data_IF_305728811492
#
_entry.id   IF_305728811492
#
_cell.length_a   1.000
_cell.length_b   1.000
_cell.length_c   1.000
_cell.angle_alpha   90.00
_cell.angle_beta   90.00
_cell.angle_gamma   90.00
#
_symmetry.space_group_name_H-M   'P 1'
#
loop_
_entity.id
_entity.type
_entity.pdbx_description
1 polymer ?
#
# COMPACT_ATOMS: atom_id res chain seq x y z
N UNK A 1 0.17 -17.21 22.76
CA UNK A 1 -0.32 -17.22 21.72
C UNK A 1 0.77 -17.34 20.56
N UNK A 2 0.79 -18.18 20.01
CA UNK A 2 1.31 -18.45 18.98
C UNK A 2 2.17 -17.32 17.90
N UNK A 3 2.89 -16.85 18.00
CA UNK A 3 3.40 -15.62 17.10
C UNK A 3 3.44 -15.99 15.72
N UNK A 4 2.72 -16.08 14.64
CA UNK A 4 3.16 -16.70 13.53
C UNK A 4 4.09 -15.63 12.47
N UNK A 5 5.39 -16.62 12.96
CA UNK A 5 6.40 -15.97 12.15
C UNK A 5 6.00 -16.04 10.76
N UNK A 6 6.11 -14.91 9.84
CA UNK A 6 6.02 -14.18 9.09
C UNK A 6 6.98 -15.08 8.12
N UNK A 7 7.18 -15.68 7.12
CA UNK A 7 8.26 -16.28 6.50
C UNK A 7 8.48 -15.23 5.50
N UNK A 8 9.72 -14.29 4.80
CA UNK A 8 10.18 -13.51 4.38
C UNK A 8 9.82 -13.62 2.95
N UNK A 9 9.17 -14.70 2.62
CA UNK A 9 8.65 -14.99 1.37
C UNK A 9 6.93 -14.22 1.31
N UNK A 10 6.30 -14.46 2.74
CA UNK A 10 5.39 -13.71 2.79
C UNK A 10 5.05 -12.48 2.86
N UNK A 11 6.23 -12.15 3.65
CA UNK A 11 6.46 -10.62 3.74
C UNK A 11 6.59 -9.82 2.27
N UNK A 12 7.02 -10.60 1.17
CA UNK A 12 7.72 -10.10 0.05
C UNK A 12 6.17 -10.47 -0.87
N UNK A 13 5.06 -11.48 -0.89
CA UNK A 13 4.55 -11.41 -1.68
C UNK A 13 3.23 -10.24 -0.87
N UNK A 14 3.50 -9.80 0.26
CA UNK A 14 2.25 -8.78 0.59
C UNK A 14 2.80 -7.59 0.36
N UNK A 15 4.24 -7.02 -0.15
CA UNK A 15 4.73 -6.14 -0.26
C UNK A 15 4.17 -5.64 -2.04
N UNK A 16 4.59 -6.69 -2.75
CA UNK A 16 4.07 -6.72 -3.97
C UNK A 16 2.33 -6.45 -4.19
N UNK A 17 1.97 -6.82 -3.76
CA UNK A 17 0.50 -7.11 -3.62
C UNK A 17 0.15 -5.42 -3.28
N UNK A 18 0.27 -5.13 -2.39
CA UNK A 18 0.41 -3.87 -1.70
C UNK A 18 1.36 -2.23 -3.02
N UNK A 19 2.20 -3.00 -4.12
CA UNK A 19 2.29 -2.15 -4.72
C UNK A 19 1.90 -2.01 -6.33
N UNK A 20 0.91 -3.30 -6.33
CA UNK A 20 0.15 -3.51 -7.43
C UNK A 20 -1.14 -2.69 -7.11
N UNK A 21 -1.68 -2.88 -5.63
CA UNK A 21 -2.77 -1.64 -5.32
C UNK A 21 -2.59 -0.63 -5.23
N UNK A 22 -1.39 0.59 -5.09
CA UNK A 22 -0.76 1.45 -5.05
C UNK A 22 -1.16 1.87 -6.25
N UNK A 23 -0.30 0.94 -7.72
CA UNK A 23 -0.74 1.49 -8.87
C UNK A 23 -1.95 1.54 -9.61
N UNK A 24 -2.76 1.00 -9.23
CA UNK A 24 -3.97 1.12 -9.43
C UNK A 24 -4.67 2.12 -8.91
N UNK A 25 -4.71 2.07 -7.52
CA UNK A 25 -4.90 4.06 -6.80
C UNK A 25 -4.29 5.06 -7.81
N UNK A 26 -3.46 5.36 -8.07
CA UNK A 26 -2.88 6.29 -8.79
C UNK A 26 -2.82 6.21 -10.14
N UNK A 27 -3.40 5.32 -10.86
CA UNK A 27 -4.29 4.87 -12.35
C UNK A 27 -5.61 5.71 -12.27
N UNK A 28 -6.20 5.00 -11.35
CA UNK A 28 -7.58 5.99 -10.91
C UNK A 28 -7.96 7.36 -10.45
N UNK A 29 -6.63 8.28 -10.08
CA UNK A 29 -6.79 9.41 -9.78
C UNK A 29 -6.22 10.16 -10.78
N UNK A 30 -5.46 9.34 -12.15
CA UNK A 30 -5.12 9.88 -13.18
C UNK A 30 -6.00 10.17 -14.30
N UNK A 31 -7.37 9.31 -14.26
CA UNK A 31 -8.30 9.11 -15.67
C UNK A 31 -8.97 10.99 -15.51
N UNK A 32 -9.16 11.36 -16.50
CA UNK A 32 -9.70 13.10 -16.65
C UNK A 32 -11.36 12.81 -16.34
N UNK A 33 -11.80 13.48 -16.03
CA UNK A 33 -13.06 13.01 -15.20
C UNK A 33 -13.98 14.85 -15.83
N UNK A 34 -15.10 14.01 -16.31
CA UNK A 34 -16.02 15.51 -16.86
C UNK A 34 -16.54 16.32 -16.11
N UNK A 35 -16.85 17.81 -16.68
CA UNK A 35 -16.94 18.60 -15.71
C UNK A 35 -18.13 18.82 -15.26
N UNK A 36 -19.11 17.85 -14.42
CA UNK A 36 -20.09 18.13 -13.78
C UNK A 36 -19.92 18.71 -12.63
N UNK A 37 -21.08 19.76 -12.26
CA UNK A 37 -20.47 20.26 -11.00
C UNK A 37 -21.20 19.24 -9.55
N UNK A 38 -22.23 18.41 -10.02
CA UNK A 38 -22.46 17.06 -9.06
C UNK A 38 -21.90 15.56 -8.94
N UNK A 39 -20.91 16.04 -9.93
CA UNK A 39 -19.62 14.86 -10.06
C UNK A 39 -18.20 15.34 -9.22
N UNK A 40 -18.21 16.64 -9.25
CA UNK A 40 -17.12 16.98 -8.69
C UNK A 40 -17.35 17.00 -7.10
N UNK A 41 -18.37 16.84 -6.54
CA UNK A 41 -18.58 16.68 -4.93
C UNK A 41 -18.08 15.30 -5.11
N UNK A 42 -18.25 14.52 -5.73
CA UNK A 42 -18.51 13.18 -5.41
C UNK A 42 -16.95 12.56 -5.71
N UNK A 43 -15.75 13.71 -6.56
CA UNK A 43 -14.91 13.22 -7.01
C UNK A 43 -13.88 13.77 -5.76
N UNK A 44 -14.30 15.08 -4.92
CA UNK A 44 -13.39 15.32 -3.68
C UNK A 44 -13.84 14.18 -2.71
N UNK A 45 -14.80 13.68 -2.61
CA UNK A 45 -14.79 12.74 -1.55
C UNK A 45 -14.23 11.22 -1.70
N UNK A 46 -13.83 11.11 -3.49
CA UNK A 46 -13.31 9.82 -3.77
C UNK A 46 -11.65 10.23 -3.73
N UNK A 47 -11.35 11.48 -4.21
CA UNK A 47 -9.90 11.86 -4.04
C UNK A 47 -9.79 11.79 -2.14
N UNK A 48 -10.24 12.35 -2.07
CA UNK A 48 -9.99 12.01 -0.20
C UNK A 48 -9.89 10.27 0.29
N UNK A 49 -10.31 9.59 -0.24
CA UNK A 49 -10.58 8.31 0.18
C UNK A 49 -9.12 7.96 -0.28
N UNK A 50 -8.75 8.09 -1.30
CA UNK A 50 -7.49 7.35 -2.36
C UNK A 50 -6.44 7.81 -1.92
N UNK A 51 -6.41 9.05 -1.71
CA UNK A 51 -5.59 9.33 -0.46
C UNK A 51 -4.63 8.85 1.15
N UNK A 52 -6.22 8.66 1.36
CA UNK A 52 -6.17 7.96 2.86
C UNK A 52 -6.02 6.34 2.41
N UNK A 53 -6.24 5.77 1.61
CA UNK A 53 -5.76 4.46 1.01
C UNK A 53 -4.42 4.30 0.91
N UNK A 54 -3.98 5.44 -0.26
CA UNK A 54 -2.10 5.73 -0.02
C UNK A 54 -1.43 5.84 0.53
N UNK A 55 -1.89 6.92 1.81
CA UNK A 55 -1.30 7.02 2.97
C UNK A 55 -1.10 5.43 3.68
N UNK A 56 -1.65 4.56 4.12
CA UNK A 56 -1.99 3.53 4.70
C UNK A 56 -1.45 2.49 3.98
N UNK A 57 -1.50 2.07 2.85
CA UNK A 57 -0.37 1.73 2.02
C UNK A 57 0.76 1.51 2.08
N UNK A 58 1.42 2.84 2.38
CA UNK A 58 2.64 3.45 2.11
C UNK A 58 3.18 3.30 3.43
N UNK A 59 2.33 3.26 4.49
CA UNK A 59 2.61 3.09 5.56
C UNK A 59 2.70 1.33 5.64
N UNK A 60 2.05 0.78 5.52
CA UNK A 60 2.32 -0.78 5.45
C UNK A 60 3.11 -1.11 4.88
N UNK A 61 3.89 -0.85 3.91
CA UNK A 61 5.08 -0.85 2.94
C UNK A 61 6.14 -0.83 3.95
N UNK A 62 6.49 0.38 4.39
CA UNK A 62 7.42 0.75 5.42
C UNK A 62 7.71 -0.45 6.40
N UNK A 63 6.40 -0.82 7.26
CA UNK A 63 6.48 -1.71 8.70
C UNK A 63 6.86 -2.57 7.58
N UNK A 64 6.84 -3.60 6.12
CA UNK A 64 7.29 -4.68 5.96
C UNK A 64 8.85 -4.62 5.56
N UNK A 65 8.96 -3.72 5.17
CA UNK A 65 10.21 -2.90 4.44
C UNK A 65 11.16 -2.98 5.66
N UNK A 66 10.96 -2.59 6.83
CA UNK A 66 11.65 -3.01 8.09
C UNK A 66 11.61 -4.24 8.82
N UNK A 67 10.74 -5.07 8.79
CA UNK A 67 10.39 -6.52 8.97
C UNK A 67 11.39 -6.98 7.59
N UNK A 68 11.53 -7.26 6.68
CA UNK A 68 12.39 -7.64 5.71
C UNK A 68 13.91 -7.42 6.17
N UNK A 69 14.09 -6.02 6.58
CA UNK A 69 15.62 -5.90 6.81
C UNK A 69 15.92 -6.39 8.40
N UNK A 70 15.22 -6.99 9.26
CA UNK A 70 15.39 -7.19 10.51
C UNK A 70 15.47 -8.74 10.67
N UNK A 71 14.88 -9.47 9.26
CA UNK A 71 15.15 -10.94 8.88
C UNK A 71 16.43 -10.93 7.95
N UNK A 72 16.60 -10.45 6.92
CA UNK A 72 17.63 -10.34 6.57
C UNK A 72 19.36 -10.01 7.33
N UNK A 73 18.92 -9.15 8.03
CA UNK A 73 19.91 -9.44 9.33
C UNK A 73 20.45 -10.53 10.43
N UNK A 74 19.38 -11.10 10.60
CA UNK A 74 19.25 -12.25 11.69
C UNK A 74 19.99 -13.41 10.20
N UNK A 75 19.64 -13.55 9.26
CA UNK A 75 20.36 -14.29 8.29
C UNK A 75 21.46 -14.24 8.25
N UNK A 76 22.25 -13.29 8.07
CA UNK A 76 23.90 -12.83 8.10
C UNK A 76 24.17 -12.98 8.92
N UNK A 77 24.04 -13.11 10.53
CA UNK A 77 23.84 -13.00 11.80
C UNK A 77 24.86 -15.00 11.97
N UNK A 78 24.12 -15.48 11.51
CA UNK A 78 24.08 -17.27 11.35
C UNK A 78 25.60 -18.05 10.74
#
# INVERSE_FOLDING_TARGET
MAEVKQTKKQLLERRNEIIDQLERANRNLHMELDRDIEEQAIEIEQEEVAISMEHNLRAELNVLDDKLLDLDDQEQSE
#
